data_IF_374842451324
#
_entry.id   IF_374842451324
#
_cell.length_a   1.000
_cell.length_b   1.000
_cell.length_c   1.000
_cell.angle_alpha   90.00
_cell.angle_beta   90.00
_cell.angle_gamma   90.00
#
_symmetry.space_group_name_H-M   'P 1'
#
loop_
_entity.id
_entity.type
_entity.pdbx_description
1 polymer ?
#
# COMPACT_ATOMS: atom_id res chain seq x y z
N UNK A 1 1.88 6.18 23.88
CA UNK A 1 0.85 6.16 24.53
C UNK A 1 -0.05 5.46 24.64
N UNK A 2 -1.37 5.47 25.39
CA UNK A 2 -2.51 4.24 25.12
C UNK A 2 -2.85 4.24 24.22
N UNK A 3 -3.39 5.16 23.15
CA UNK A 3 -3.75 4.79 22.05
C UNK A 3 -2.46 3.77 21.41
N UNK A 4 -1.54 4.19 20.99
CA UNK A 4 -0.36 3.39 20.78
C UNK A 4 0.04 1.91 21.08
N UNK A 5 -0.34 1.81 22.19
CA UNK A 5 -0.71 0.25 22.78
C UNK A 5 -1.73 -0.38 21.83
N UNK A 6 -2.79 -0.16 21.82
CA UNK A 6 -3.72 -0.86 21.20
C UNK A 6 -3.79 -0.42 19.63
N UNK A 7 -2.94 0.19 18.50
CA UNK A 7 -2.69 0.60 17.51
C UNK A 7 -1.48 -0.96 17.15
N UNK A 8 -0.46 -1.07 18.01
CA UNK A 8 0.54 -1.67 17.62
C UNK A 8 -0.28 -3.34 18.39
N UNK A 9 -0.92 -3.40 19.10
CA UNK A 9 -1.66 -4.89 19.41
C UNK A 9 -2.54 -5.05 18.43
N UNK A 10 -3.22 -4.28 17.74
CA UNK A 10 -3.85 -5.01 16.24
C UNK A 10 -3.18 -5.11 14.93
N UNK A 11 -2.40 -4.23 14.98
CA UNK A 11 -1.45 -4.64 13.76
C UNK A 11 -0.05 -6.11 14.00
N UNK A 12 -0.10 -6.23 15.56
CA UNK A 12 0.50 -7.74 15.65
C UNK A 12 -0.46 -8.72 15.12
N UNK A 13 -1.85 -8.44 15.79
CA UNK A 13 -2.71 -9.59 15.39
C UNK A 13 -2.86 -9.34 14.27
N UNK A 14 -3.26 -8.25 13.06
CA UNK A 14 -3.37 -8.63 11.83
C UNK A 14 -2.27 -9.40 11.13
N UNK A 15 -0.74 -9.15 11.89
CA UNK A 15 0.36 -9.82 10.75
C UNK A 15 -0.08 -11.42 11.11
N UNK A 16 -0.08 -11.39 12.31
CA UNK A 16 -0.19 -13.22 12.90
C UNK A 16 -1.19 -13.68 12.01
N UNK A 17 -2.51 -13.10 12.27
CA UNK A 17 -3.61 -13.97 11.35
C UNK A 17 -3.20 -13.99 9.96
N UNK A 18 -2.39 -12.80 8.93
CA UNK A 18 -1.87 -12.93 7.78
C UNK A 18 -1.10 -14.10 7.49
N UNK A 19 0.43 -14.09 8.50
CA UNK A 19 1.11 -15.18 8.35
C UNK A 19 0.69 -16.76 8.53
N UNK A 20 -0.68 -16.75 9.84
CA UNK A 20 -0.50 -18.14 9.88
C UNK A 20 -1.51 -18.59 8.82
N UNK A 21 -2.67 -17.22 8.15
CA UNK A 21 -3.19 -18.24 7.10
C UNK A 21 -2.20 -18.47 5.87
N UNK A 22 -1.16 -17.75 5.48
CA UNK A 22 -0.20 -18.09 4.65
C UNK A 22 0.44 -19.17 5.23
N UNK A 23 0.67 -19.28 5.83
CA UNK A 23 1.37 -20.57 6.25
C UNK A 23 0.60 -22.14 6.53
N UNK A 24 -0.23 -22.31 7.07
CA UNK A 24 -1.37 -22.74 7.28
C UNK A 24 -2.26 -23.19 5.77
N UNK A 25 -2.10 -22.52 4.99
CA UNK A 25 -3.28 -22.64 3.64
C UNK A 25 -2.06 -23.02 2.03
N UNK A 26 -0.74 -22.68 2.29
CA UNK A 26 -0.10 -22.29 1.53
C UNK A 26 -0.49 -21.29 0.27
N UNK A 27 -0.31 -19.90 0.88
CA UNK A 27 -1.16 -18.95 -0.04
C UNK A 27 -0.03 -17.98 0.21
N UNK A 28 -0.44 -17.14 -0.49
CA UNK A 28 0.52 -15.59 -0.52
C UNK A 28 -0.91 -14.79 0.22
N UNK A 29 -0.47 -14.12 1.43
CA UNK A 29 -1.54 -13.26 2.06
C UNK A 29 -0.79 -11.92 1.96
N UNK A 30 -1.48 -10.59 1.82
CA UNK A 30 -0.48 -9.15 1.88
C UNK A 30 -1.66 -8.39 2.56
N UNK A 31 -0.58 -6.93 3.05
CA UNK A 31 -1.38 -5.91 3.94
C UNK A 31 -1.67 -5.03 3.02
N UNK A 32 -2.67 -4.11 3.69
CA UNK A 32 -2.75 -2.96 3.09
C UNK A 32 -1.04 -1.67 3.10
N UNK A 33 -1.35 -0.64 2.11
CA UNK A 33 0.01 -0.59 2.40
C UNK A 33 0.23 0.27 3.59
N UNK A 34 1.29 0.01 4.17
CA UNK A 34 2.15 0.43 5.55
C UNK A 34 2.73 1.73 5.95
N UNK A 35 2.53 2.29 6.68
CA UNK A 35 3.79 3.82 6.87
C UNK A 35 4.71 3.12 7.86
N UNK A 36 5.51 3.84 7.42
CA UNK A 36 7.05 3.57 8.20
C UNK A 36 6.58 2.98 9.62
N UNK A 37 6.38 3.56 10.70
CA UNK A 37 5.92 2.90 11.80
C UNK A 37 4.89 1.93 11.74
N UNK A 38 4.44 1.67 11.27
CA UNK A 38 4.17 0.44 10.81
C UNK A 38 4.59 -0.64 10.14
N UNK A 39 5.39 -0.62 9.74
CA UNK A 39 6.76 -1.15 8.96
C UNK A 39 7.61 -1.38 10.10
N UNK A 40 8.14 -0.45 10.93
CA UNK A 40 9.15 -0.89 12.31
C UNK A 40 8.22 -1.45 12.84
N UNK A 41 6.78 -2.11 13.35
CA UNK A 41 6.55 -2.64 13.97
C UNK A 41 6.26 -3.50 13.65
N UNK A 42 5.88 -4.16 12.13
CA UNK A 42 6.41 -5.86 11.58
C UNK A 42 7.72 -6.19 11.52
N UNK A 43 8.77 -4.93 11.53
CA UNK A 43 10.45 -6.06 11.33
C UNK A 43 10.63 -6.29 12.90
N UNK A 44 9.72 -5.57 13.99
CA UNK A 44 10.27 -5.66 15.26
C UNK A 44 9.50 -7.11 15.75
N UNK A 45 8.44 -7.55 14.87
CA UNK A 45 7.46 -8.64 15.72
C UNK A 45 7.86 -10.04 14.21
N UNK A 46 8.40 -9.53 13.26
CA UNK A 46 8.02 -10.85 12.08
C UNK A 46 8.64 -11.82 12.28
N UNK A 47 9.84 -11.60 13.56
CA UNK A 47 10.62 -13.17 14.01
C UNK A 47 9.71 -14.01 14.63
N UNK A 48 8.66 -13.43 15.53
CA UNK A 48 7.52 -14.43 16.18
C UNK A 48 6.36 -14.87 15.23
N UNK A 49 6.58 -14.87 14.02
CA UNK A 49 5.14 -15.14 13.42
C UNK A 49 5.75 -16.93 12.54
N UNK A 50 5.08 -17.34 11.97
CA UNK A 50 5.16 -18.70 11.69
C UNK A 50 6.36 -18.62 10.36
N UNK A 51 7.11 -19.66 10.00
CA UNK A 51 8.22 -19.47 9.17
C UNK A 51 7.95 -18.94 7.72
N UNK A 52 6.99 -17.70 7.53
CA UNK A 52 7.06 -17.48 6.02
C UNK A 52 7.92 -16.31 5.95
N UNK A 53 8.16 -16.42 4.76
CA UNK A 53 8.88 -15.48 4.02
C UNK A 53 7.85 -13.91 3.91
N UNK A 54 8.58 -12.73 4.86
CA UNK A 54 7.84 -11.47 4.54
C UNK A 54 8.18 -10.39 3.70
N UNK A 55 7.88 -9.68 2.77
CA UNK A 55 8.70 -8.79 2.19
C UNK A 55 7.72 -7.89 1.76
N UNK A 56 8.37 -6.65 1.45
CA UNK A 56 7.74 -5.24 1.41
C UNK A 56 7.44 -4.80 0.21
N UNK A 57 6.98 -4.34 -0.70
CA UNK A 57 6.44 -4.12 -1.92
C UNK A 57 5.83 -3.13 -2.35
N UNK A 58 5.59 -2.14 -2.90
CA UNK A 58 5.07 -1.09 -3.84
C UNK A 58 6.18 -0.52 -3.72
N UNK A 59 6.28 0.54 -4.59
CA UNK A 59 7.14 2.29 -4.23
C UNK A 59 8.73 1.98 -5.10
N UNK A 60 9.12 2.60 -5.06
CA UNK A 60 10.87 2.93 -4.90
C UNK A 60 11.38 2.76 -4.01
N UNK A 61 13.01 2.92 -4.04
CA UNK A 61 13.94 3.02 -2.60
C UNK A 61 13.38 4.04 -1.95
N UNK A 62 12.71 5.05 -1.66
CA UNK A 62 12.42 6.33 -0.85
C UNK A 62 10.90 6.44 -0.30
N UNK A 63 10.01 4.96 -0.91
CA UNK A 63 8.99 4.89 -0.72
C UNK A 63 8.71 4.63 1.01
N UNK A 64 7.57 5.40 0.92
CA UNK A 64 7.25 5.74 2.55
C UNK A 64 6.12 4.99 2.91
N UNK A 65 5.82 4.44 2.36
CA UNK A 65 3.81 3.34 2.03
C UNK A 65 4.33 2.15 1.32
N UNK A 66 4.25 1.00 1.68
CA UNK A 66 4.63 -0.42 1.17
C UNK A 66 3.78 -1.56 2.01
N UNK A 67 3.30 -2.53 1.05
CA UNK A 67 2.18 -3.24 1.73
C UNK A 67 3.54 -4.40 1.89
N UNK A 68 3.00 -5.76 2.92
CA UNK A 68 3.82 -6.71 3.67
C UNK A 68 3.40 -7.77 2.71
N UNK A 69 4.05 -8.68 2.11
CA UNK A 69 3.78 -10.16 1.39
C UNK A 69 4.04 -11.18 2.23
N UNK A 70 3.01 -11.99 2.90
CA UNK A 70 3.63 -13.01 3.69
C UNK A 70 3.44 -14.58 2.37
N UNK A 71 4.54 -15.01 2.26
CA UNK A 71 4.65 -16.55 1.32
C UNK A 71 5.08 -17.36 1.88
N UNK A 72 4.92 -18.45 2.17
CA UNK A 72 5.34 -19.98 2.28
C UNK A 72 6.97 -19.69 1.60
N UNK A 73 8.02 -20.56 2.70
CA UNK A 73 9.23 -20.56 2.20
C UNK A 73 9.60 -21.11 0.89
N UNK A 74 8.81 -22.19 0.54
CA UNK A 74 9.19 -22.81 -0.48
C UNK A 74 8.23 -22.43 -1.82
N UNK A 75 7.54 -21.33 -1.84
CA UNK A 75 7.11 -20.71 -2.66
C UNK A 75 7.92 -19.19 -3.43
N UNK A 76 8.77 -19.61 -4.58
CA UNK A 76 8.81 -17.93 -4.98
C UNK A 76 7.30 -16.95 -5.79
N UNK A 77 6.97 -16.14 -5.10
CA UNK A 77 6.03 -15.92 -6.19
C UNK A 77 7.05 -14.95 -7.49
N UNK A 78 6.45 -15.46 -8.97
CA UNK A 78 6.79 -14.76 -9.67
C UNK A 78 5.72 -13.76 -10.57
N UNK A 79 4.53 -14.07 -9.48
CA UNK A 79 3.22 -13.63 -10.50
C UNK A 79 3.27 -12.13 -9.75
N UNK A 80 2.44 -10.69 -10.79
CA UNK A 80 1.83 -9.48 -10.57
C UNK A 80 1.66 -9.56 -8.80
N UNK A 81 1.91 -8.52 -7.93
CA UNK A 81 1.49 -8.06 -6.82
C UNK A 81 0.32 -7.56 -7.02
N UNK A 82 -0.40 -7.75 -5.92
CA UNK A 82 -1.98 -6.83 -6.04
C UNK A 82 -1.58 -5.16 -6.10
N UNK A 83 -0.87 -4.49 -6.69
CA UNK A 83 -0.37 -3.07 -6.43
C UNK A 83 -0.30 -2.55 -8.03
N UNK A 84 -1.06 -1.55 -8.29
CA UNK A 84 -0.99 -0.75 -9.23
C UNK A 84 -0.30 0.76 -9.11
N UNK A 85 0.22 1.18 -10.09
CA UNK A 85 0.55 2.22 -10.40
C UNK A 85 -0.25 3.19 -11.28
N UNK A 86 -1.14 3.94 -10.93
CA UNK A 86 -1.85 4.45 -12.01
C UNK A 86 -1.24 5.83 -12.17
N UNK A 87 -1.22 6.26 -13.35
CA UNK A 87 -0.83 7.83 -13.74
C UNK A 87 -1.51 8.72 -13.92
N UNK A 88 -1.71 9.86 -13.61
CA UNK A 88 -2.90 10.87 -13.29
C UNK A 88 -2.10 12.66 -14.21
N UNK A 89 -3.13 12.10 -15.18
CA UNK A 89 -2.07 13.90 -16.09
C UNK A 89 -3.08 14.71 -15.93
N UNK A 90 -2.97 15.67 -15.16
CA UNK A 90 -4.01 17.45 -15.37
C UNK A 90 -4.91 17.01 -16.84
N UNK A 91 -5.98 17.53 -16.70
CA UNK A 91 -6.85 17.64 -18.00
C UNK A 91 -6.46 19.12 -18.21
N UNK A 92 -6.50 19.73 -17.17
CA UNK A 92 -6.46 21.47 -17.46
C UNK A 92 -4.85 21.42 -17.28
N UNK A 93 -4.25 22.29 -18.12
CA UNK A 93 -2.92 22.97 -18.43
C UNK A 93 -2.60 24.06 -17.37
N UNK A 94 -3.71 24.94 -16.93
CA UNK A 94 -3.31 25.69 -15.79
C UNK A 94 -3.12 24.58 -14.33
N UNK A 95 -3.63 24.16 -14.43
CA UNK A 95 -3.13 23.23 -13.31
C UNK A 95 -1.94 22.29 -13.21
N UNK A 96 -1.19 22.16 -14.24
CA UNK A 96 -0.29 20.95 -14.43
C UNK A 96 1.23 21.91 -13.30
N UNK A 97 1.23 23.10 -13.40
CA UNK A 97 2.26 23.44 -12.45
C UNK A 97 1.92 23.96 -11.22
N UNK A 98 0.43 23.74 -10.45
CA UNK A 98 0.27 23.64 -9.37
C UNK A 98 -0.03 22.67 -8.75
N UNK A 99 0.03 21.28 -9.37
CA UNK A 99 -0.14 20.12 -9.02
C UNK A 99 0.62 19.45 -7.90
N UNK A 100 -0.32 19.27 -6.59
CA UNK A 100 0.43 18.67 -5.72
C UNK A 100 0.31 17.34 -5.31
N UNK A 101 1.33 16.86 -4.16
CA UNK A 101 0.78 15.16 -3.69
C UNK A 101 -0.73 15.60 -2.89
N UNK A 102 -0.41 16.78 -2.19
CA UNK A 102 -2.42 17.01 -1.49
C UNK A 102 -3.15 17.19 -2.02
N UNK A 103 -3.11 17.35 -3.29
CA UNK A 103 -4.10 17.78 -4.26
C UNK A 103 -4.96 16.42 -4.92
N UNK A 104 -3.35 15.67 -5.26
CA UNK A 104 -4.01 14.56 -5.92
C UNK A 104 -4.72 13.08 -4.66
N UNK A 105 -3.86 13.14 -3.72
CA UNK A 105 -4.35 12.71 -2.25
C UNK A 105 -5.96 13.32 -1.98
N UNK A 106 -5.99 14.31 -1.94
CA UNK A 106 -7.10 14.65 -1.60
C UNK A 106 -8.39 14.75 -2.37
N UNK A 107 -7.93 14.42 -3.64
CA UNK A 107 -9.24 14.15 -4.70
C UNK A 107 -9.34 12.61 -4.76
N UNK A 108 -8.36 11.40 -4.42
CA UNK A 108 -8.67 10.18 -4.01
C UNK A 108 -9.44 9.66 -3.39
N UNK A 109 -9.05 10.47 -2.01
CA UNK A 109 -10.14 10.55 -0.53
C UNK A 109 -11.52 11.56 -0.85
N UNK A 110 -11.39 11.83 -1.47
CA UNK A 110 -13.06 12.14 -1.64
C UNK A 110 -13.94 11.38 -2.75
N UNK A 111 -13.30 10.29 -3.09
CA UNK A 111 -13.61 9.34 -3.78
C UNK A 111 -14.57 8.56 -2.99
N UNK A 112 -14.26 8.11 -1.50
CA UNK A 112 -14.56 7.76 -0.52
C UNK A 112 -13.14 6.77 -0.05
N UNK A 113 -11.94 6.24 -1.16
CA UNK A 113 -11.24 5.75 -0.52
C UNK A 113 -10.55 5.67 0.60
N UNK A 114 -10.11 4.39 1.59
CA UNK A 114 -9.14 4.81 2.51
C UNK A 114 -7.86 4.91 2.30
N UNK A 115 -7.29 5.73 2.85
CA UNK A 115 -5.83 6.60 2.94
C UNK A 115 -4.86 4.90 2.97
N UNK A 116 -4.98 4.08 3.72
CA UNK A 116 -4.29 2.99 3.58
C UNK A 116 -4.21 1.97 2.08
N UNK A 117 -5.60 1.97 1.11
CA UNK A 117 -5.32 1.65 0.20
C UNK A 117 -4.51 1.91 -0.93
N UNK A 118 -3.73 3.53 -0.53
CA UNK A 118 -2.96 4.41 -1.65
C UNK A 118 -1.54 3.95 -1.09
N UNK A 119 -0.73 3.93 -1.72
CA UNK A 119 0.78 4.23 -1.47
C UNK A 119 1.33 5.61 -1.76
N UNK A 120 2.60 5.58 -2.38
CA UNK A 120 3.08 6.61 -2.30
C UNK A 120 2.77 7.27 -3.90
N UNK A 121 2.80 8.86 -3.42
CA UNK A 121 2.23 9.73 -4.73
C UNK A 121 3.35 10.46 -4.79
N UNK A 122 3.95 10.49 -6.53
CA UNK A 122 4.83 11.12 -7.21
C UNK A 122 4.16 11.89 -8.12
N UNK A 123 5.20 13.15 -8.23
CA UNK A 123 5.39 13.87 -9.08
C UNK A 123 5.98 13.86 -9.82
N UNK A 124 5.96 13.56 -11.59
CA UNK A 124 6.83 13.57 -12.64
C UNK A 124 6.67 14.35 -13.96
N UNK A 125 7.11 15.35 -14.36
CA UNK A 125 7.21 15.54 -15.88
C UNK A 125 5.25 15.80 -16.00
N UNK A 126 4.79 16.44 -14.83
CA UNK A 126 4.29 17.32 -15.02
C UNK A 126 2.43 15.88 -14.61
N UNK A 127 3.35 14.79 -13.98
CA UNK A 127 2.03 14.24 -14.27
C UNK A 127 2.17 13.38 -13.06
N UNK A 128 0.94 12.76 -12.38
CA UNK A 128 1.03 12.50 -10.64
C UNK A 128 1.00 10.46 -11.09
N UNK A 129 1.80 10.23 -10.17
CA UNK A 129 1.84 8.38 -10.26
C UNK A 129 1.41 8.43 -8.60
N UNK A 130 0.66 7.73 -8.58
CA UNK A 130 0.23 6.82 -7.28
C UNK A 130 -0.21 5.31 -7.60
N UNK A 131 0.40 4.60 -6.35
CA UNK A 131 0.61 3.57 -5.76
C UNK A 131 -0.99 2.94 -5.04
N UNK A 132 -1.64 2.08 -5.55
CA UNK A 132 -3.07 1.87 -5.49
C UNK A 132 -3.29 0.32 -4.94
N UNK A 133 -3.51 -0.43 -4.77
CA UNK A 133 -4.27 -1.60 -4.40
C UNK A 133 -4.83 -1.87 -5.51
N UNK A 134 -4.93 -3.21 -6.31
CA UNK A 134 -5.22 -3.74 -7.38
C UNK A 134 -6.77 -3.42 -7.69
N UNK A 135 -7.22 -3.86 -6.77
CA UNK A 135 -8.73 -3.64 -6.84
C UNK A 135 -9.60 -2.65 -6.95
N UNK A 136 -9.50 -1.85 -6.44
CA UNK A 136 -9.81 0.03 -6.65
C UNK A 136 -8.79 0.67 -7.72
N UNK A 137 -7.76 -0.03 -8.31
CA UNK A 137 -7.45 1.06 -9.57
C UNK A 137 -8.38 1.52 -10.86
N UNK A 138 -8.69 0.53 -11.50
CA UNK A 138 -10.11 0.76 -12.42
C UNK A 138 -10.82 2.08 -11.52
N UNK A 139 -11.42 1.80 -10.22
CA UNK A 139 -12.30 2.92 -9.67
C UNK A 139 -11.62 4.21 -9.98
N UNK A 140 -10.52 4.38 -9.74
CA UNK A 140 -9.95 5.30 -9.46
C UNK A 140 -9.71 5.99 -10.51
N UNK A 141 -8.78 5.57 -11.48
CA UNK A 141 -8.90 5.76 -13.19
C UNK A 141 -10.43 6.27 -13.57
N UNK A 142 -11.14 5.21 -13.39
CA UNK A 142 -12.47 5.96 -13.97
C UNK A 142 -13.00 7.21 -13.69
N UNK A 143 -13.21 7.36 -11.69
CA UNK A 143 -13.89 8.68 -10.88
C UNK A 143 -12.91 9.86 -11.62
N UNK A 144 -11.26 9.88 -11.40
CA UNK A 144 -10.62 10.50 -11.80
C UNK A 144 -11.09 11.83 -13.16
N UNK A 145 -11.23 11.03 -14.01
CA UNK A 145 -11.68 11.91 -15.74
C UNK A 145 -12.95 12.26 -15.67
N UNK A 146 -13.89 12.82 -14.50
CA UNK A 146 -14.83 12.84 -14.32
C UNK A 146 -14.36 14.38 -13.93
N UNK A 147 -13.70 14.11 -13.29
CA UNK A 147 -13.23 15.76 -12.44
C UNK A 147 -11.82 16.74 -13.09
#
# INVERSE_FOLDING_TARGET
>A
GFNMDKEESFLKNRFSDLANSSYNRNIYTYTDFLNLNEISILNSYKNQLPPVNVELAGGNDYAERRIAVFSPEDIYYTQDLPIKLIEIAPINSHYADKLSHRDVLGAILNLGIVRNKIGDIFLKDNQAYVYCIDDISGYIAENLKKN
#
